data_IF_381484791904
#
_entry.id   IF_381484791904
#
_cell.length_a   1.000
_cell.length_b   1.000
_cell.length_c   1.000
_cell.angle_alpha   90.00
_cell.angle_beta   90.00
_cell.angle_gamma   90.00
#
_symmetry.space_group_name_H-M   'P 1'
#
loop_
_entity.id
_entity.type
_entity.pdbx_description
1 polymer ?
#
# COMPACT_ATOMS: atom_id res chain seq x y z
N UNK A 1 -15.65 58.69 -3.40
CA UNK A 1 -14.18 58.13 -4.34
C UNK A 1 -14.09 56.90 -3.70
N UNK A 2 -13.39 55.61 -4.85
CA UNK A 2 -13.97 54.90 -4.72
C UNK A 2 -13.07 53.88 -4.45
N UNK A 3 -13.45 52.76 -3.36
CA UNK A 3 -12.32 52.10 -2.82
C UNK A 3 -13.15 50.60 -2.79
N UNK A 4 -13.25 50.12 -4.05
CA UNK A 4 -13.80 48.50 -4.67
C UNK A 4 -13.15 48.34 -6.35
N UNK A 5 -11.81 47.67 -5.87
CA UNK A 5 -11.95 46.78 -7.21
C UNK A 5 -10.68 46.02 -7.39
N UNK A 6 -9.01 45.99 -6.94
CA UNK A 6 -8.16 45.59 -6.63
C UNK A 6 -7.78 44.70 -5.92
N UNK A 7 -8.69 43.78 -5.59
CA UNK A 7 -7.78 42.49 -4.77
C UNK A 7 -8.55 40.96 -5.91
N UNK A 8 -8.21 41.46 -7.72
CA UNK A 8 -8.84 40.22 -8.16
C UNK A 8 -7.97 39.95 -8.96
N UNK A 9 -6.38 39.81 -8.82
CA UNK A 9 -5.45 39.43 -10.47
C UNK A 9 -4.10 39.06 -9.67
N UNK A 10 -4.07 38.36 -9.31
CA UNK A 10 -3.22 37.04 -9.06
C UNK A 10 -4.22 35.75 -9.39
N UNK A 11 -4.37 34.92 -10.80
CA UNK A 11 -4.62 33.86 -11.23
C UNK A 11 -3.38 33.60 -11.20
N UNK A 12 -2.77 32.92 -10.38
CA UNK A 12 -1.64 31.89 -10.43
C UNK A 12 -1.98 30.71 -12.06
N UNK A 13 -1.03 31.00 -12.50
CA UNK A 13 -1.58 29.29 -13.40
C UNK A 13 -1.22 28.55 -12.90
N UNK A 14 -1.72 27.67 -12.23
CA UNK A 14 -1.76 26.39 -11.70
C UNK A 14 -0.44 25.60 -13.04
N UNK A 15 0.50 25.16 -12.56
CA UNK A 15 1.27 24.36 -13.15
C UNK A 15 1.11 23.12 -13.59
N UNK A 16 1.05 22.61 -15.05
CA UNK A 16 0.59 21.45 -15.04
C UNK A 16 0.74 20.28 -14.06
N UNK A 17 1.68 20.04 -13.28
CA UNK A 17 2.20 19.34 -12.32
C UNK A 17 1.36 19.59 -11.37
N UNK A 18 1.12 20.79 -10.66
CA UNK A 18 0.31 21.35 -9.55
C UNK A 18 -1.12 20.76 -9.30
N UNK A 19 -1.82 20.96 -11.18
CA UNK A 19 -3.24 20.22 -11.37
C UNK A 19 -2.84 18.98 -11.44
N UNK A 20 -2.11 18.11 -11.67
CA UNK A 20 -2.57 16.69 -11.61
C UNK A 20 -2.18 15.98 -10.24
N UNK A 21 -1.27 16.56 -9.79
CA UNK A 21 -1.12 16.66 -7.88
C UNK A 21 -2.59 16.72 -7.18
N UNK A 22 -2.75 17.91 -7.52
CA UNK A 22 -4.70 18.35 -7.15
C UNK A 22 -5.57 17.50 -7.66
N UNK A 23 -5.56 16.83 -8.62
CA UNK A 23 -6.60 16.03 -9.23
C UNK A 23 -6.03 14.46 -8.45
N UNK A 24 -4.96 13.95 -8.82
CA UNK A 24 -4.41 12.52 -8.06
C UNK A 24 -4.97 12.60 -6.77
N UNK A 25 -4.80 13.82 -5.81
CA UNK A 25 -5.28 13.39 -4.42
C UNK A 25 -6.56 13.45 -4.45
N UNK A 26 -7.43 13.99 -4.88
CA UNK A 26 -8.77 14.49 -5.15
C UNK A 26 -9.10 12.91 -5.26
N UNK A 27 -9.05 11.98 -6.28
CA UNK A 27 -8.75 11.22 -6.42
C UNK A 27 -8.38 9.66 -5.58
N UNK A 28 -7.16 9.65 -4.84
CA UNK A 28 -6.90 9.08 -3.37
C UNK A 28 -7.74 9.16 -2.57
N UNK A 29 -8.34 10.34 -2.38
CA UNK A 29 -9.70 10.68 -1.08
C UNK A 29 -10.84 9.61 -1.35
N UNK A 30 -10.94 8.77 -2.80
CA UNK A 30 -12.05 8.47 -2.72
C UNK A 30 -11.22 6.51 -2.46
N UNK A 31 -10.48 6.66 -2.16
CA UNK A 31 -9.53 4.91 -1.91
C UNK A 31 -9.88 4.94 -0.72
N UNK A 32 -10.89 3.88 -0.12
CA UNK A 32 -11.27 3.41 1.00
C UNK A 32 -10.01 2.78 1.94
N UNK A 33 -9.36 3.27 2.28
CA UNK A 33 -7.99 3.05 3.34
C UNK A 33 -8.91 2.27 4.25
N UNK A 34 -8.31 0.95 4.41
CA UNK A 34 -8.84 0.15 5.06
C UNK A 34 -8.68 0.43 6.56
N UNK A 35 -9.27 -0.20 7.70
CA UNK A 35 -9.39 0.67 8.99
C UNK A 35 -8.29 -0.07 9.93
N UNK A 36 -7.61 0.84 10.95
CA UNK A 36 -6.21 0.20 11.80
C UNK A 36 -6.71 -0.97 11.97
N UNK A 37 -7.81 -1.16 12.48
CA UNK A 37 -7.83 -2.64 12.86
C UNK A 37 -8.29 -4.12 11.92
N UNK A 38 -8.34 -3.70 10.71
CA UNK A 38 -9.12 -4.48 9.40
C UNK A 38 -7.39 -5.17 8.89
N UNK A 39 -6.65 -3.59 8.67
CA UNK A 39 -5.25 -3.87 8.56
C UNK A 39 -4.25 -4.75 9.33
N UNK A 40 -4.33 -4.80 10.30
CA UNK A 40 -4.11 -5.56 11.70
C UNK A 40 -4.48 -6.71 11.52
N UNK A 41 -5.69 -7.45 11.36
CA UNK A 41 -6.36 -8.82 11.22
C UNK A 41 -5.91 -9.07 10.36
N UNK A 42 -6.04 -8.57 8.84
CA UNK A 42 -5.26 -8.83 7.62
C UNK A 42 -3.88 -9.69 7.50
N UNK A 43 -3.16 -8.37 8.30
CA UNK A 43 -1.49 -8.56 8.62
C UNK A 43 -1.31 -9.85 9.51
N UNK A 44 -2.10 -9.91 10.40
CA UNK A 44 -2.03 -11.65 11.56
C UNK A 44 -2.36 -12.89 10.47
N UNK A 45 -3.39 -12.89 9.86
CA UNK A 45 -3.37 -13.81 9.05
C UNK A 45 -2.27 -14.24 8.14
N UNK A 46 -1.95 -12.78 7.70
CA UNK A 46 -0.94 -13.29 6.43
C UNK A 46 0.37 -14.04 6.69
N UNK A 47 0.79 -13.52 8.52
CA UNK A 47 2.04 -13.64 9.44
C UNK A 47 1.79 -15.35 9.47
N UNK A 48 0.16 -15.73 10.14
CA UNK A 48 -0.02 -17.07 10.28
C UNK A 48 0.49 -17.84 9.07
N UNK A 49 0.16 -17.48 8.14
CA UNK A 49 -0.15 -18.64 6.98
C UNK A 49 1.30 -18.16 6.52
N UNK A 50 2.07 -17.57 6.38
CA UNK A 50 3.90 -17.45 5.98
C UNK A 50 3.97 -18.33 6.83
N UNK A 51 4.62 -18.58 8.43
CA UNK A 51 4.58 -19.06 9.30
C UNK A 51 4.37 -20.44 8.54
N UNK A 52 3.36 -21.35 8.73
CA UNK A 52 2.58 -22.17 8.30
C UNK A 52 3.13 -22.88 6.99
N UNK A 53 3.33 -22.32 6.18
CA UNK A 53 3.93 -22.63 4.47
C UNK A 53 5.47 -22.45 5.09
N UNK A 54 6.27 -21.94 5.72
CA UNK A 54 7.55 -22.30 5.81
C UNK A 54 7.95 -23.41 6.65
N UNK A 55 7.20 -23.42 7.39
CA UNK A 55 6.78 -24.63 8.80
C UNK A 55 6.89 -26.38 7.50
N UNK A 56 5.80 -25.71 6.77
CA UNK A 56 5.43 -27.25 5.95
C UNK A 56 6.65 -27.09 4.65
N UNK A 57 7.32 -26.09 3.96
CA UNK A 57 8.37 -26.36 3.18
C UNK A 57 9.38 -26.92 4.11
N UNK A 58 9.72 -26.05 5.08
CA UNK A 58 11.07 -26.61 5.82
C UNK A 58 11.33 -28.32 6.58
N UNK A 59 9.84 -28.86 6.81
CA UNK A 59 9.77 -30.26 7.04
C UNK A 59 9.37 -30.64 5.48
N UNK A 60 8.96 -30.22 4.71
CA UNK A 60 9.17 -31.20 3.26
C UNK A 60 10.95 -31.55 2.83
N UNK A 61 11.70 -30.10 2.81
CA UNK A 61 12.97 -30.24 2.48
C UNK A 61 13.83 -31.39 3.93
N UNK A 62 13.57 -31.18 4.52
CA UNK A 62 13.67 -32.03 5.78
C UNK A 62 13.81 -33.63 5.00
N UNK A 63 12.40 -33.81 4.98
CA UNK A 63 11.85 -35.39 4.38
C UNK A 63 13.15 -35.37 3.32
N UNK A 64 12.82 -35.03 2.09
CA UNK A 64 13.37 -35.12 0.98
C UNK A 64 14.98 -35.49 1.29
N UNK A 65 15.37 -34.13 1.85
CA UNK A 65 17.44 -34.21 2.07
C UNK A 65 17.65 -35.86 2.90
N UNK A 66 16.46 -36.33 3.75
CA UNK A 66 16.40 -37.80 4.68
C UNK A 66 16.29 -39.18 3.19
N UNK A 67 15.28 -38.56 2.32
CA UNK A 67 15.01 -39.84 1.58
C UNK A 67 16.37 -39.64 0.76
N UNK A 68 17.01 -38.71 -0.08
CA UNK A 68 17.68 -38.69 -0.73
C UNK A 68 19.64 -39.26 -0.29
N UNK A 69 19.37 -38.63 1.12
CA UNK A 69 20.60 -39.57 1.77
C UNK A 69 20.76 -40.88 2.10
N UNK A 70 19.39 -41.11 1.78
CA UNK A 70 19.46 -42.72 1.97
C UNK A 70 19.23 -43.56 0.62
N UNK A 71 19.46 -42.85 -0.76
CA UNK A 71 19.38 -43.41 -1.66
C UNK A 71 20.84 -43.20 -2.30
N UNK A 72 21.47 -41.77 -2.11
CA UNK A 72 23.43 -41.51 -2.20
C UNK A 72 23.83 -42.14 -0.99
#
# INVERSE_FOLDING_TARGET
MSKNTKKNARRKQDNAIQRFFRETVGELRKVSWPTRRETQNLSIIVVIVLLGMSVFMGLLDYLLTKLVALIV
#
